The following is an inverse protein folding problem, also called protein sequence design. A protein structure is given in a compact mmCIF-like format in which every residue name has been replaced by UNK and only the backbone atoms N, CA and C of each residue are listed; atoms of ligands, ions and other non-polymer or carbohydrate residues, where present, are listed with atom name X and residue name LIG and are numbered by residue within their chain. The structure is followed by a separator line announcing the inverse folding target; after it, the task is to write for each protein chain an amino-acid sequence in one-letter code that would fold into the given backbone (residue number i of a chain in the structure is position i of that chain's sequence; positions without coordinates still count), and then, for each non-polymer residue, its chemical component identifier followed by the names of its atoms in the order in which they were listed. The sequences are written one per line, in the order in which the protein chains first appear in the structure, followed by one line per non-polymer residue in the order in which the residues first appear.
data_IF_343553240710
#
_entry.id   IF_343553240710
#
_cell.length_a   1.000
_cell.length_b   1.000
_cell.length_c   1.000
_cell.angle_alpha   90.00
_cell.angle_beta   90.00
_cell.angle_gamma   90.00
#
_symmetry.space_group_name_H-M   'P 1'
#
loop_
_entity.id
_entity.type
_entity.pdbx_description
1 polymer ?
#
# COMPACT_ATOMS: atom_id res chain seq x y z
N UNK A 1 -27.17 -3.51 -24.84
CA UNK A 1 -25.69 -3.28 -24.39
C UNK A 1 -24.70 -3.21 -24.96
N UNK A 2 -24.78 -2.99 -26.72
CA UNK A 2 -24.13 -2.91 -28.11
C UNK A 2 -23.91 -1.81 -27.12
N UNK A 3 -23.67 -0.19 -27.22
CA UNK A 3 -24.13 1.08 -27.43
C UNK A 3 -22.78 1.45 -26.39
N UNK A 4 -23.60 0.62 -25.25
CA UNK A 4 -22.29 1.17 -24.06
C UNK A 4 -21.26 0.51 -24.04
N UNK A 5 -20.83 -0.69 -24.47
CA UNK A 5 -19.90 -1.38 -24.69
C UNK A 5 -18.79 -0.76 -26.08
N UNK A 6 -19.70 0.00 -26.89
CA UNK A 6 -18.77 0.39 -28.13
C UNK A 6 -17.91 1.84 -27.71
N UNK A 7 -19.07 2.37 -26.54
CA UNK A 7 -18.54 3.89 -25.84
C UNK A 7 -17.37 3.47 -25.31
N UNK A 8 -17.56 2.00 -24.11
CA UNK A 8 -16.40 1.80 -23.41
C UNK A 8 -15.19 1.53 -24.22
N UNK A 9 -15.21 0.57 -25.46
CA UNK A 9 -13.92 0.28 -25.84
C UNK A 9 -13.55 1.23 -26.64
N UNK A 10 -14.22 2.78 -27.31
CA UNK A 10 -14.09 3.47 -28.14
C UNK A 10 -12.95 4.17 -26.87
N UNK A 11 -13.53 4.46 -25.42
CA UNK A 11 -12.71 5.40 -24.62
C UNK A 11 -11.18 4.40 -24.21
N UNK A 12 -11.34 3.37 -23.95
CA UNK A 12 -10.68 2.29 -23.69
C UNK A 12 -9.51 2.45 -24.77
N UNK A 13 -9.60 2.39 -26.10
CA UNK A 13 -9.28 2.75 -27.26
C UNK A 13 -8.15 4.50 -27.17
N UNK A 14 -8.35 5.08 -26.74
CA UNK A 14 -8.50 6.52 -26.49
C UNK A 14 -7.43 6.74 -25.18
N UNK A 15 -6.97 5.24 -24.54
CA UNK A 15 -6.15 5.09 -23.31
C UNK A 15 -7.33 5.68 -21.96
N UNK A 16 -8.37 6.31 -21.53
CA UNK A 16 -9.13 6.18 -20.88
C UNK A 16 -10.19 5.07 -20.54
N UNK A 17 -10.10 4.28 -19.09
CA UNK A 17 -10.54 3.07 -18.38
C UNK A 17 -11.22 4.00 -17.29
N UNK A 18 -12.37 3.18 -16.43
CA UNK A 18 -12.59 3.70 -15.33
C UNK A 18 -12.55 2.27 -14.10
N UNK A 19 -12.13 2.63 -12.43
CA UNK A 19 -12.47 2.10 -11.39
C UNK A 19 -13.39 2.51 -10.82
N UNK A 20 -14.56 1.55 -11.40
CA UNK A 20 -15.87 2.23 -10.73
C UNK A 20 -16.28 3.45 -11.61
N UNK A 21 -16.64 4.40 -11.08
CA UNK A 21 -17.07 5.80 -11.48
C UNK A 21 -15.68 6.99 -11.74
N UNK A 22 -14.59 6.21 -11.05
CA UNK A 22 -13.02 7.09 -11.61
C UNK A 22 -12.10 6.91 -12.63
N UNK A 23 -12.05 7.80 -12.90
CA UNK A 23 -11.44 7.81 -14.50
C UNK A 23 -9.91 7.35 -14.00
N UNK A 24 -9.03 7.03 -15.03
CA UNK A 24 -8.32 6.01 -15.16
C UNK A 24 -7.11 6.53 -16.56
N UNK A 25 -6.15 6.81 -16.79
CA UNK A 25 -5.53 7.48 -17.64
C UNK A 25 -4.41 6.79 -18.17
N UNK A 26 -4.70 6.14 -19.18
CA UNK A 26 -3.02 5.53 -19.56
C UNK A 26 -2.53 6.43 -20.49
N UNK A 27 -1.10 7.47 -19.87
CA UNK A 27 -0.23 8.11 -20.39
C UNK A 27 0.60 7.81 -21.64
N UNK A 28 1.03 6.01 -20.65
CA UNK A 28 2.22 5.96 -21.65
C UNK A 28 1.81 3.88 -21.85
N UNK A 29 2.19 3.99 -23.19
CA UNK A 29 1.64 2.05 -23.09
C UNK A 29 2.22 1.04 -21.98
N UNK A 30 1.49 0.14 -21.50
CA UNK A 30 1.49 -0.65 -20.89
C UNK A 30 2.13 -1.82 -21.58
N UNK A 31 2.94 -3.00 -20.73
CA UNK A 31 2.95 -4.26 -21.56
C UNK A 31 2.12 -4.90 -21.74
N UNK A 32 2.33 -5.84 -22.46
CA UNK A 32 1.81 -7.02 -22.87
C UNK A 32 0.82 -7.83 -22.41
N UNK A 33 1.61 -7.97 -21.07
CA UNK A 33 1.39 -8.55 -20.11
C UNK A 33 0.57 -8.44 -19.07
N UNK A 34 0.02 -7.09 -18.94
CA UNK A 34 -0.62 -6.63 -18.45
C UNK A 34 -2.32 -6.27 -19.14
N UNK A 35 -3.40 -6.69 -18.19
CA UNK A 35 -4.86 -6.59 -19.05
C UNK A 35 -5.45 -5.58 -17.45
N UNK A 36 -5.42 -4.08 -17.67
CA UNK A 36 -5.58 -3.02 -16.83
C UNK A 36 -7.31 -3.52 -16.49
N UNK A 37 -7.95 -3.84 -17.69
CA UNK A 37 -9.35 -4.26 -16.98
C UNK A 37 -9.71 -5.08 -16.47
N UNK A 38 -8.77 -5.83 -16.40
CA UNK A 38 -8.84 -7.30 -15.14
C UNK A 38 -8.55 -6.56 -13.82
N UNK A 39 -7.46 -5.75 -14.01
CA UNK A 39 -6.81 -5.47 -12.67
C UNK A 39 -7.61 -4.43 -11.93
N UNK A 40 -8.40 -3.86 -12.62
CA UNK A 40 -9.50 -2.35 -11.97
C UNK A 40 -10.61 -3.31 -11.86
N UNK A 41 -10.82 -4.72 -11.98
CA UNK A 41 -12.01 -4.86 -11.83
C UNK A 41 -11.53 -6.08 -10.56
N UNK A 42 -10.79 -6.36 -10.48
CA UNK A 42 -10.37 -7.33 -9.38
C UNK A 42 -9.99 -5.99 -7.82
N UNK A 43 -9.49 -4.80 -8.01
CA UNK A 43 -9.50 -3.73 -7.19
C UNK A 43 -10.99 -3.95 -7.06
N UNK A 44 -11.91 -3.24 -7.62
CA UNK A 44 -13.19 -3.02 -7.56
C UNK A 44 -14.00 -4.43 -6.62
N UNK A 45 -13.61 -5.60 -6.69
CA UNK A 45 -14.15 -6.69 -5.88
C UNK A 45 -13.25 -7.00 -4.64
N UNK A 46 -12.17 -6.24 -4.50
CA UNK A 46 -11.39 -6.92 -3.27
C UNK A 46 -11.78 -5.76 -1.86
N UNK A 47 -11.95 -4.48 -2.77
CA UNK A 47 -12.21 -3.38 -1.70
C UNK A 47 -13.74 -2.75 -1.69
N UNK A 48 -14.17 -2.69 0.06
CA UNK A 48 -15.71 -1.46 -0.27
C UNK A 48 -15.62 -0.33 -1.03
N UNK A 49 -16.55 0.17 -1.52
CA UNK A 49 -16.51 1.12 -2.43
C UNK A 49 -16.46 2.35 -1.61
N UNK A 50 -16.92 2.87 -0.98
CA UNK A 50 -16.21 3.69 0.17
C UNK A 50 -14.93 4.13 0.29
N UNK A 51 -13.69 3.02 -0.04
CA UNK A 51 -12.62 3.39 -0.18
C UNK A 51 -12.08 4.29 -1.52
N UNK A 52 -12.92 3.61 -2.61
CA UNK A 52 -12.89 4.31 -3.91
C UNK A 52 -13.10 5.33 -3.87
N UNK A 53 -14.13 6.23 -3.03
CA UNK A 53 -14.35 7.89 -3.44
C UNK A 53 -13.44 8.29 -2.73
N UNK A 54 -12.55 8.17 -1.95
CA UNK A 54 -10.97 9.21 -1.96
C UNK A 54 -10.67 9.34 -2.98
N UNK A 55 -10.54 8.21 -3.64
CA UNK A 55 -9.53 8.64 -5.20
C UNK A 55 -10.29 9.35 -6.23
N UNK A 56 -9.78 10.63 -6.74
CA UNK A 56 -10.42 11.24 -7.95
C UNK A 56 -9.79 10.88 -9.56
N UNK A 57 -8.87 10.37 -9.55
CA UNK A 57 -8.33 9.82 -10.25
C UNK A 57 -7.11 8.74 -9.87
N UNK A 58 -7.07 8.08 -11.56
CA UNK A 58 -5.63 6.80 -11.25
C UNK A 58 -5.19 7.52 -12.53
N UNK A 59 -3.52 8.04 -12.61
CA UNK A 59 -2.91 8.10 -14.05
C UNK A 59 -1.76 6.96 -13.94
N UNK A 60 -1.56 6.26 -15.37
CA UNK A 60 -0.75 5.23 -15.23
C UNK A 60 0.45 5.71 -16.79
N UNK A 61 1.50 6.00 -16.02
CA UNK A 61 2.52 6.31 -16.89
C UNK A 61 3.62 6.20 -16.17
N UNK A 62 4.59 7.12 -16.90
CA UNK A 62 6.16 7.62 -16.47
C UNK A 62 5.81 8.94 -15.58
N UNK A 63 6.06 8.74 -14.84
CA UNK A 63 6.43 10.16 -14.02
C UNK A 63 7.73 10.24 -13.37
N UNK A 64 8.25 12.07 -13.26
CA UNK A 64 9.58 11.81 -13.19
C UNK A 64 9.83 11.87 -11.58
N UNK A 65 8.90 12.37 -10.46
CA UNK A 65 8.95 12.27 -9.51
C UNK A 65 9.24 10.61 -9.22
N UNK A 66 8.56 9.72 -9.64
CA UNK A 66 8.85 7.99 -9.25
C UNK A 66 10.00 7.91 -9.33
N UNK A 67 10.02 8.05 -10.59
CA UNK A 67 11.67 7.77 -11.20
C UNK A 67 12.62 8.02 -10.18
N UNK A 68 12.66 9.24 -9.58
CA UNK A 68 14.04 9.44 -9.03
C UNK A 68 13.83 9.13 -7.34
N UNK A 69 12.37 8.29 -7.17
CA UNK A 69 12.39 7.77 -5.43
C UNK A 69 12.15 6.39 -5.94
N UNK A 70 12.33 6.06 -6.78
CA UNK A 70 12.36 4.62 -7.25
C UNK A 70 11.18 3.97 -7.19
N UNK A 71 9.65 4.69 -7.02
CA UNK A 71 8.53 4.17 -6.49
C UNK A 71 7.83 3.33 -8.10
N UNK A 72 6.90 2.32 -8.02
CA UNK A 72 5.99 1.83 -8.62
C UNK A 72 5.00 2.56 -8.48
N UNK A 73 3.92 2.80 -8.07
CA UNK A 73 2.84 4.00 -7.49
C UNK A 73 3.28 4.88 -6.18
N UNK A 74 2.42 5.91 -6.56
CA UNK A 74 2.35 7.22 -5.59
C UNK A 74 0.91 7.62 -5.18
N UNK A 75 0.22 7.68 -4.25
CA UNK A 75 -0.97 8.50 -3.75
C UNK A 75 -0.40 9.88 -3.50
N UNK A 76 -0.65 10.90 -3.89
CA UNK A 76 -0.86 12.22 -3.54
C UNK A 76 -2.04 13.04 -4.07
N UNK A 77 -2.46 14.09 -3.35
CA UNK A 77 -4.16 14.65 -3.46
C UNK A 77 -5.41 14.01 -4.36
N UNK A 78 -4.90 12.85 -3.64
CA UNK A 78 -6.35 12.34 -4.22
C UNK A 78 -6.07 11.56 -5.79
N UNK A 79 -5.44 11.51 -6.17
CA UNK A 79 -4.47 11.23 -7.15
C UNK A 79 -4.08 9.74 -7.40
N UNK A 80 -3.53 8.53 -7.66
CA UNK A 80 -3.13 7.25 -7.41
C UNK A 80 -2.13 7.24 -8.97
N UNK A 81 -1.14 8.00 -9.04
CA UNK A 81 -0.30 7.27 -9.78
C UNK A 81 0.65 6.06 -10.02
N UNK A 82 0.44 5.74 -10.98
CA UNK A 82 0.97 4.07 -10.68
C UNK A 82 2.08 4.21 -12.27
N UNK A 83 3.15 3.51 -12.09
CA UNK A 83 3.85 3.05 -13.35
C UNK A 83 3.74 2.04 -14.02
N UNK A 84 3.84 2.71 -15.82
CA UNK A 84 3.55 1.67 -17.03
C UNK A 84 4.36 0.47 -16.97
N UNK A 85 5.32 0.26 -16.33
CA UNK A 85 6.42 -0.69 -15.89
C UNK A 85 6.42 -1.93 -14.85
N UNK A 86 4.90 -2.35 -15.45
CA UNK A 86 4.77 -3.36 -14.38
C UNK A 86 4.78 -4.97 -15.01
N UNK A 87 5.60 -5.73 -14.17
CA UNK A 87 5.87 -7.55 -14.35
C UNK A 87 4.77 -8.11 -15.28
N UNK A 88 3.66 -7.94 -13.96
CA UNK A 88 2.31 -9.03 -14.34
C UNK A 88 1.34 -7.77 -13.44
N UNK A 89 0.01 -8.37 -13.47
CA UNK A 89 -0.98 -7.84 -13.20
C UNK A 89 -1.33 -8.32 -11.95
N UNK A 90 -0.61 -8.99 -11.15
CA UNK A 90 -0.63 -8.71 -9.24
C UNK A 90 0.37 -8.00 -9.11
N UNK A 91 1.12 -7.77 -9.12
CA UNK A 91 1.94 -6.77 -8.86
C UNK A 91 1.04 -4.98 -8.93
N UNK A 92 0.79 -5.01 -10.28
CA UNK A 92 -0.08 -3.98 -10.65
C UNK A 92 -1.23 -3.44 -9.75
N UNK A 93 -1.80 -4.36 -9.58
CA UNK A 93 -3.15 -5.05 -8.11
C UNK A 93 -2.66 -3.95 -6.78
N UNK A 94 -1.32 -5.21 -6.26
CA UNK A 94 -1.18 -4.94 -5.23
C UNK A 94 -0.78 -3.64 -4.92
N UNK A 95 -0.37 -3.12 -6.29
CA UNK A 95 0.87 -1.26 -5.93
C UNK A 95 -0.65 -0.38 -6.20
N UNK A 96 -1.66 -0.96 -6.91
CA UNK A 96 -2.71 0.12 -6.68
C UNK A 96 -3.50 -0.23 -5.17
N UNK A 97 -3.58 -1.61 -4.47
CA UNK A 97 -4.47 -1.44 -3.41
C UNK A 97 -3.53 -1.25 -2.04
N UNK A 98 -2.54 -0.75 -1.87
CA UNK A 98 -1.57 -0.37 -1.25
C UNK A 98 -1.47 1.11 -1.05
N UNK A 99 -1.43 2.02 -2.41
CA UNK A 99 -1.74 3.36 -2.42
C UNK A 99 -3.19 3.85 -2.10
N UNK A 100 -4.00 2.59 -2.49
CA UNK A 100 -5.57 3.51 -1.99
C UNK A 100 -5.70 3.01 -0.17
N UNK A 101 -4.80 2.45 0.48
CA UNK A 101 -4.24 2.62 1.57
C UNK A 101 -4.00 3.49 1.83
N UNK A 102 -2.94 4.33 1.83
CA UNK A 102 -2.53 5.80 1.73
C UNK A 102 -3.36 6.70 2.23
N UNK A 103 -4.75 6.34 0.54
CA UNK A 103 -5.67 7.47 0.58
C UNK A 103 -6.52 7.04 2.01
N UNK A 104 -7.35 5.77 2.11
CA UNK A 104 -7.86 5.31 3.31
C UNK A 104 -7.29 5.55 4.60
N UNK A 105 -6.12 5.84 4.76
CA UNK A 105 -5.29 6.65 6.30
C UNK A 105 -5.37 7.12 6.29
N UNK A 106 -5.13 8.31 5.24
CA UNK A 106 -5.44 10.07 5.48
C UNK A 106 -6.76 10.38 5.73
N UNK A 107 -7.40 9.59 5.38
CA UNK A 107 -9.25 9.93 5.65
C UNK A 107 -10.13 9.54 6.69
N UNK A 108 -9.20 8.61 7.51
CA UNK A 108 -9.62 8.15 8.70
C UNK A 108 -8.68 7.66 9.64
N UNK A 109 -7.36 8.82 9.71
CA UNK A 109 -6.25 9.30 10.61
C UNK A 109 -6.65 9.15 11.57
N UNK A 110 -7.73 9.31 12.54
CA UNK A 110 -8.37 9.62 13.28
C UNK A 110 -8.93 8.33 14.10
N UNK A 111 -9.85 7.70 13.55
CA UNK A 111 -9.81 6.35 13.42
C UNK A 111 -9.21 5.21 13.65
N UNK A 112 -8.04 5.43 13.09
CA UNK A 112 -6.34 4.62 13.03
C UNK A 112 -5.74 4.61 14.14
N UNK A 113 -5.59 6.15 14.20
CA UNK A 113 -4.10 5.76 15.52
C UNK A 113 -4.93 7.44 16.53
N UNK A 114 -6.13 7.60 16.51
CA UNK A 114 -6.54 8.28 17.87
C UNK A 114 -6.41 7.83 18.85
N UNK A 115 -6.46 6.33 19.79
CA UNK A 115 -6.49 5.77 20.81
C UNK A 115 -5.07 5.04 20.61
N UNK A 116 -3.84 5.45 20.15
CA UNK A 116 -2.61 5.12 19.96
C UNK A 116 -2.58 3.63 19.94
N UNK A 117 -3.32 2.68 19.74
CA UNK A 117 -3.41 1.76 19.78
C UNK A 117 -2.15 0.49 18.85
N UNK A 118 -2.50 1.33 17.99
CA UNK A 118 -1.76 0.66 16.02
C UNK A 118 -0.50 1.39 16.60
N UNK A 119 -0.13 2.46 17.02
CA UNK A 119 1.16 3.25 17.10
C UNK A 119 2.01 2.55 18.32
N UNK A 120 1.28 1.49 18.99
CA UNK A 120 2.17 1.09 20.30
C UNK A 120 2.46 -0.10 20.11
N UNK A 121 1.61 -1.01 18.90
CA UNK A 121 1.99 -1.76 18.31
C UNK A 121 3.07 -1.87 17.13
N UNK A 122 3.15 -1.22 16.52
CA UNK A 122 3.92 -0.68 15.72
C UNK A 122 5.79 -0.46 16.43
N UNK A 123 5.51 0.60 17.24
CA UNK A 123 6.90 0.57 17.97
C UNK A 123 6.96 -0.49 19.07
N UNK A 124 6.18 -1.33 19.75
CA UNK A 124 6.92 -2.47 19.91
C UNK A 124 7.23 -3.56 19.27
N UNK A 125 6.86 -3.64 18.13
CA UNK A 125 7.51 -4.42 17.31
C UNK A 125 8.82 -3.63 16.69
N UNK A 126 9.29 -2.73 16.54
CA UNK A 126 10.38 -1.59 16.04
C UNK A 126 11.40 -2.67 17.11
N UNK A 127 10.83 -2.03 18.17
CA UNK A 127 11.42 -2.21 19.43
C UNK A 127 12.16 -3.64 19.58
N UNK A 128 11.43 -3.97 19.62
CA UNK A 128 11.89 -6.00 18.80
C UNK A 128 13.05 -6.13 17.87
N UNK A 129 12.60 -5.34 17.30
CA UNK A 129 13.87 -5.76 15.56
C UNK A 129 14.87 -4.88 16.40
N UNK A 130 14.98 -3.80 16.92
CA UNK A 130 16.20 -3.06 17.58
C UNK A 130 16.78 -3.80 18.49
N UNK A 131 16.11 -5.09 19.35
CA UNK A 131 16.84 -5.76 20.36
C UNK A 131 17.31 -6.90 19.42
N UNK A 132 16.80 -7.62 18.12
CA UNK A 132 17.47 -8.64 17.59
C UNK A 132 18.82 -7.93 16.30
N UNK A 133 18.68 -6.52 15.90
CA UNK A 133 19.97 -6.40 15.24
C UNK A 133 21.07 -6.18 16.52
N UNK A 134 21.03 -5.59 17.34
CA UNK A 134 21.77 -5.61 18.45
C UNK A 134 22.24 -6.89 18.88
N UNK A 135 21.41 -7.86 19.22
CA UNK A 135 21.67 -9.06 19.41
C UNK A 135 22.76 -10.00 18.38
N UNK A 136 22.73 -9.71 16.62
CA UNK A 136 23.40 -9.56 16.07
C UNK A 136 24.28 -9.13 15.26
N UNK A 137 24.61 -7.95 16.30
CA UNK A 137 26.06 -7.55 16.63
C UNK A 137 25.91 -5.68 15.56
N UNK A 138 24.90 -5.47 14.83
CA UNK A 138 24.67 -3.72 14.15
C UNK A 138 24.96 -2.87 15.24
N UNK A 139 25.72 -1.97 14.52
CA UNK A 139 25.17 -1.06 15.47
C UNK A 139 24.42 0.05 15.49
N UNK A 140 23.52 -0.15 16.20
CA UNK A 140 21.92 0.84 16.54
C UNK A 140 21.83 0.98 17.87
N UNK A 141 20.91 2.18 17.62
CA UNK A 141 20.59 2.81 18.98
C UNK A 141 19.04 3.00 18.65
N UNK A 142 18.46 2.81 19.87
CA UNK A 142 17.17 2.64 20.46
C UNK A 142 16.05 3.51 20.05
N UNK A 143 16.83 4.94 19.64
CA UNK A 143 15.97 6.21 19.04
C UNK A 143 15.67 6.55 17.90
N UNK A 144 16.53 5.70 16.83
CA UNK A 144 16.24 5.25 15.26
C UNK A 144 15.03 4.74 14.88
N UNK A 145 14.63 3.94 16.08
CA UNK A 145 13.48 2.81 16.29
C UNK A 145 12.31 3.46 17.09
N UNK A 146 12.48 4.45 17.51
CA UNK A 146 11.09 4.74 18.20
C UNK A 146 10.60 6.78 17.48
N UNK A 147 10.80 6.49 16.19
CA UNK A 147 9.93 7.69 15.12
C UNK A 147 9.38 6.71 14.64
N UNK A 148 7.93 7.13 14.38
CA UNK A 148 6.98 6.47 13.70
C UNK A 148 6.86 6.79 12.63
N UNK A 149 7.28 8.31 12.15
CA UNK A 149 6.99 8.35 10.81
C UNK A 149 8.14 8.41 9.98
N UNK A 150 8.46 8.52 9.03
CA UNK A 150 9.36 8.31 7.64
C UNK A 150 10.13 9.10 7.97
N UNK A 151 11.31 8.52 8.42
CA UNK A 151 12.67 9.28 8.49
C UNK A 151 13.56 8.08 7.05
N UNK A 152 14.22 9.47 6.30
CA UNK A 152 15.29 8.78 4.89
C UNK A 152 16.50 8.21 5.46
N UNK A 153 16.93 8.85 6.64
CA UNK A 153 17.98 7.87 6.95
C UNK A 153 18.01 6.86 7.59
N UNK A 154 16.97 6.76 8.21
CA UNK A 154 16.45 5.65 8.95
C UNK A 154 16.29 4.27 8.00
N UNK A 155 15.30 4.78 6.58
CA UNK A 155 15.11 3.89 5.26
C UNK A 155 16.33 3.56 4.76
N UNK A 156 17.76 4.28 4.51
CA UNK A 156 18.52 4.25 3.98
C UNK A 156 19.46 3.23 4.71
N UNK A 157 19.34 3.04 6.09
CA UNK A 157 19.79 2.39 7.22
C UNK A 157 19.81 0.95 6.95
N UNK A 158 18.16 0.71 6.87
CA UNK A 158 17.54 -0.61 6.73
C UNK A 158 18.08 -1.01 5.30
N UNK A 159 17.78 -0.36 4.04
CA UNK A 159 18.43 -0.29 3.01
C UNK A 159 19.72 -0.92 2.77
N UNK A 160 20.80 -0.31 3.05
CA UNK A 160 22.23 -0.36 2.50
C UNK A 160 23.17 -0.77 3.51
N UNK A 161 22.71 -0.68 5.20
CA UNK A 161 23.83 -1.25 6.28
C UNK A 161 23.30 -2.43 6.76
N UNK A 162 21.80 -3.05 6.69
CA UNK A 162 21.08 -4.40 7.08
C UNK A 162 21.26 -5.15 5.64
N UNK A 163 20.58 -4.60 4.80
CA UNK A 163 20.11 -4.76 3.54
C UNK A 163 18.82 -5.90 3.37
N UNK A 164 18.06 -5.93 2.76
CA UNK A 164 16.27 -6.72 2.28
C UNK A 164 15.86 -7.97 2.66
N UNK A 165 17.17 -8.93 2.40
CA UNK A 165 17.24 -9.88 2.46
C UNK A 165 17.84 -10.47 4.24
N UNK A 166 18.57 -9.33 4.82
CA UNK A 166 18.62 -9.38 6.18
C UNK A 166 17.47 -9.30 6.97
N UNK A 167 17.29 -7.79 6.51
CA UNK A 167 15.36 -7.54 7.47
C UNK A 167 13.90 -8.58 6.90
N UNK A 168 14.19 -9.24 6.05
CA UNK A 168 13.22 -10.07 5.40
C UNK A 168 13.32 -11.82 6.86
N UNK A 169 14.43 -11.76 6.92
CA UNK A 169 14.79 -13.16 7.92
C UNK A 169 14.44 -12.11 9.29
N UNK A 170 14.99 -11.64 9.59
CA UNK A 170 14.65 -10.69 11.12
C UNK A 170 13.38 -10.37 11.02
N UNK A 171 12.26 -9.70 10.06
CA UNK A 171 10.73 -9.59 10.02
C UNK A 171 10.22 -10.28 10.25
N UNK A 172 10.62 -11.73 9.98
CA UNK A 172 9.89 -12.90 9.99
C UNK A 172 9.12 -13.33 11.12
N UNK A 173 7.89 -13.42 11.10
CA UNK A 173 6.80 -13.33 12.13
C UNK A 173 7.21 -12.02 13.00
N UNK A 174 7.50 -11.10 12.78
CA UNK A 174 7.15 -9.85 13.21
C UNK A 174 6.65 -8.99 12.72
N UNK A 175 6.46 -8.68 11.30
CA UNK A 175 6.45 -7.69 10.91
C UNK A 175 5.78 -8.41 9.40
N UNK A 176 4.79 -7.69 8.37
CA UNK A 176 4.21 -8.65 7.58
C UNK A 176 5.19 -8.32 5.90
N UNK A 177 6.04 -7.29 6.25
CA UNK A 177 7.09 -7.15 4.76
C UNK A 177 8.15 -6.37 5.65
N UNK A 178 8.92 -6.62 5.33
CA UNK A 178 10.70 -5.59 5.36
C UNK A 178 10.37 -3.70 5.38
N UNK A 179 9.46 -4.10 4.64
CA UNK A 179 9.00 -2.87 3.81
C UNK A 179 8.15 -1.43 5.01
N UNK A 180 7.26 -2.54 5.50
CA UNK A 180 6.35 -1.99 6.93
C UNK A 180 7.04 -1.38 7.75
N UNK A 181 8.47 -1.91 8.42
CA UNK A 181 9.13 -1.55 9.66
C UNK A 181 9.80 -0.04 9.10
N UNK A 182 9.45 0.89 7.82
CA UNK A 182 10.33 1.63 7.72
C UNK A 182 9.26 3.23 8.18
N UNK A 183 8.05 3.19 8.22
CA UNK A 183 6.98 3.74 8.54
C UNK A 183 5.92 3.70 9.19
N UNK A 184 4.95 3.72 10.28
CA UNK A 184 4.01 3.61 11.18
C UNK A 184 2.54 3.68 9.54
N UNK A 185 2.81 4.72 8.64
CA UNK A 185 2.19 4.72 7.20
C UNK A 185 2.60 3.61 6.54
N UNK A 186 3.17 2.86 6.40
CA UNK A 186 3.71 1.98 5.83
C UNK A 186 3.22 0.65 6.36
N UNK A 187 3.96 0.52 7.63
CA UNK A 187 3.36 -0.76 8.46
C UNK A 187 1.68 -0.84 8.61
N UNK A 188 0.59 -0.01 8.35
CA UNK A 188 -1.14 0.12 7.89
C UNK A 188 -1.09 -0.32 6.34
N UNK A 189 -0.41 0.63 5.23
CA UNK A 189 -0.28 0.37 3.89
C UNK A 189 -0.38 -1.38 3.65
N UNK A 190 1.15 -2.12 3.95
CA UNK A 190 1.31 -3.54 3.86
C UNK A 190 0.29 -4.16 4.22
N UNK A 191 -0.23 -3.84 5.76
CA UNK A 191 -1.14 -4.78 6.73
C UNK A 191 -2.69 -4.50 5.69
N UNK A 192 -3.20 -3.76 5.24
CA UNK A 192 -3.90 -3.33 4.69
C UNK A 192 -4.40 -3.97 2.84
N UNK A 193 -3.32 -3.88 2.14
CA UNK A 193 -2.82 -4.39 0.77
C UNK A 193 -2.53 -6.02 1.24
N UNK A 194 -2.46 -6.75 2.28
CA UNK A 194 -2.19 -8.22 2.75
C UNK A 194 -3.40 -8.40 2.93
N UNK A 195 -4.20 -7.58 3.74
CA UNK A 195 -5.86 -7.65 4.17
C UNK A 195 -6.62 -8.30 2.98
N UNK A 196 -6.52 -7.49 1.93
CA UNK A 196 -7.92 -7.64 1.08
C UNK A 196 -7.10 -8.15 -0.05
N UNK A 197 -5.26 -8.59 -0.16
CA UNK A 197 -5.10 -9.70 -0.91
C UNK A 197 -5.47 -11.15 -0.69
N UNK A 198 -5.86 -11.47 0.55
CA UNK A 198 -6.63 -12.64 0.65
C UNK A 198 -5.81 -13.43 2.03
N UNK A 199 -4.73 -12.52 2.20
CA UNK A 199 -3.62 -12.73 3.98
C UNK A 199 -3.90 -12.48 4.98
N UNK A 200 -5.59 -12.50 4.92
CA UNK A 200 -6.33 -11.63 6.59
C UNK A 200 -5.54 -12.54 7.74
N UNK A 201 -5.67 -13.69 7.68
CA UNK A 201 -5.42 -14.68 8.91
C UNK A 201 -3.54 -14.60 9.40
N UNK A 202 -2.92 -14.06 8.42
CA UNK A 202 -2.01 -13.94 8.87
C UNK A 202 -1.70 -12.75 8.94
N UNK A 203 -1.95 -11.67 8.16
CA UNK A 203 -1.76 -10.13 9.14
C UNK A 203 -2.53 -10.17 10.61
N UNK A 204 -3.75 -11.13 10.41
CA UNK A 204 -4.46 -10.70 11.94
C UNK A 204 -3.49 -11.94 12.85
N UNK A 205 -2.57 -12.63 12.71
CA UNK A 205 -1.76 -13.20 13.43
C UNK A 205 -0.27 -12.49 13.97
N UNK A 206 -0.22 -11.80 12.73
CA UNK A 206 1.57 -10.86 13.04
C UNK A 206 0.68 -9.31 13.52
N UNK A 207 -0.33 -8.78 13.06
CA UNK A 207 -0.77 -7.10 13.69
C UNK A 207 -1.96 -7.20 13.62
N UNK A 208 -2.49 -8.02 15.31
CA UNK A 208 -3.68 -8.06 15.71
C UNK A 208 -4.59 -6.83 16.24
N UNK A 209 -4.22 -5.99 16.42
CA UNK A 209 -4.34 -4.30 16.32
C UNK A 209 -4.97 -3.97 15.09
N UNK A 210 -3.73 -3.62 14.13
CA UNK A 210 -4.23 -2.76 13.01
C UNK A 210 -5.37 -4.48 12.11
N UNK A 211 -5.75 -5.13 12.52
CA UNK A 211 -6.20 -6.64 11.59
C UNK A 211 -7.40 -5.49 12.16
N UNK A 212 -8.26 -5.14 13.87
CA UNK A 212 -9.05 -4.83 14.35
C UNK A 212 -9.31 -3.52 13.96
N UNK A 213 -8.88 -2.63 13.59
CA UNK A 213 -8.79 -1.21 13.12
C UNK A 213 -9.45 -1.61 11.52
N UNK A 214 -8.84 -2.25 10.68
CA UNK A 214 -9.39 -2.42 8.98
C UNK A 214 -11.09 -3.33 9.22
N UNK A 215 -10.87 -4.13 10.34
CA UNK A 215 -12.50 -4.78 10.34
C UNK A 215 -13.78 -3.49 11.18
N UNK A 216 -13.11 -2.70 11.89
CA UNK A 216 -13.84 -1.21 12.53
C UNK A 216 -14.04 -0.64 10.94
N UNK A 217 -13.17 -0.52 10.12
CA UNK A 217 -13.17 0.72 9.25
C UNK A 217 -13.87 -0.37 8.08
N UNK A 218 -14.20 -1.55 8.04
CA UNK A 218 -14.92 -2.29 7.02
C UNK A 218 -16.53 -2.11 7.42
N UNK A 219 -16.92 -2.43 9.17
CA UNK A 219 -18.14 -2.21 9.47
C UNK A 219 -18.80 -0.95 9.20
N UNK A 220 -18.09 -0.23 9.50
CA UNK A 220 -18.62 1.44 9.15
C UNK A 220 -18.67 1.99 7.37
N UNK A 221 -18.14 0.81 6.71
CA UNK A 221 -18.63 1.01 5.14
C UNK A 221 -19.88 0.13 5.20
N UNK A 222 -20.70 -0.15 6.13
CA UNK A 222 -22.20 -0.94 5.75
C UNK A 222 -22.80 -0.30 6.07
N UNK A 223 -22.77 0.60 6.89
CA UNK A 223 -23.94 2.01 7.97
C UNK A 223 -24.17 3.05 6.45
N UNK A 224 -23.21 3.29 5.75
CA UNK A 224 -23.78 3.90 4.10
C UNK A 224 -24.07 3.64 2.68
#
# INVERSE_FOLDING_TARGET
NNLLEYIRNSKENAGIYYLNDIPVWTEDPLPDSINLRQVLLDVAKRLPNIYLKYIQAVRIGIFEEMLEKELNALYKDGVLYVSNMQDNNTDMLDDIIHEIAHAVEDHNHDLVYGDEKVLLEFLGKRKRLYELLKSEGYDVTIEQFLTATYDYDFDMFLFQDIGYPVLETLTLGLFVSPYSVTSINEYFAVGFESFYMGETNYVKKLCPVLTDKLYYLDELTYEY
#
